data_IF_727794123109
#
_entry.id   IF_727794123109
#
_cell.length_a   1.000
_cell.length_b   1.000
_cell.length_c   1.000
_cell.angle_alpha   90.00
_cell.angle_beta   90.00
_cell.angle_gamma   90.00
#
_symmetry.space_group_name_H-M   'P 1'
#
loop_
_entity.id
_entity.type
_entity.pdbx_description
1 polymer ?
#
# COMPACT_ATOMS: atom_id res chain seq x y z
N UNK A 1 -5.93 -10.96 -15.41
CA UNK A 1 -5.67 -9.05 -16.11
C UNK A 1 -4.40 -9.47 -16.35
N UNK A 2 -3.27 -9.26 -17.64
CA UNK A 2 -1.92 -8.94 -17.86
C UNK A 2 -1.95 -8.07 -17.41
N UNK A 3 -0.93 -7.05 -17.24
CA UNK A 3 -0.16 -6.29 -16.40
C UNK A 3 -0.54 -4.80 -17.62
N UNK A 4 0.14 -5.37 -18.97
CA UNK A 4 0.13 -4.54 -19.70
C UNK A 4 -1.02 -3.87 -20.30
N UNK A 5 -2.21 -4.73 -20.31
CA UNK A 5 -3.42 -4.09 -20.57
C UNK A 5 -3.94 -2.98 -19.31
N UNK A 6 -4.09 -3.47 -18.49
CA UNK A 6 -3.72 -2.48 -16.91
C UNK A 6 -3.19 -1.06 -17.28
N UNK A 7 -1.98 -1.18 -17.33
CA UNK A 7 -1.44 -0.34 -17.50
C UNK A 7 -1.65 0.67 -18.86
N UNK A 8 -2.43 0.07 -19.69
CA UNK A 8 -2.45 0.82 -20.96
C UNK A 8 -3.88 1.81 -21.00
N UNK A 9 -4.82 1.36 -20.04
CA UNK A 9 -6.04 1.96 -19.56
C UNK A 9 -5.81 3.11 -18.39
N UNK A 10 -4.67 3.11 -17.62
CA UNK A 10 -4.29 4.67 -17.24
C UNK A 10 -3.89 5.39 -18.11
N UNK A 11 -4.21 6.75 -17.22
CA UNK A 11 -4.11 8.04 -17.59
C UNK A 11 -2.32 8.49 -16.84
N UNK A 12 -1.55 9.38 -17.45
CA UNK A 12 -0.54 9.54 -16.97
C UNK A 12 -0.30 9.94 -15.52
N UNK A 13 -1.41 10.38 -14.97
CA UNK A 13 -1.40 10.51 -13.44
C UNK A 13 -1.52 9.73 -13.22
N UNK A 14 -2.16 8.90 -13.32
CA UNK A 14 -2.74 7.65 -12.18
C UNK A 14 -1.54 6.53 -12.29
N UNK A 15 -0.98 6.93 -13.56
CA UNK A 15 0.72 5.92 -13.88
C UNK A 15 1.68 6.56 -12.57
N UNK A 16 2.02 8.38 -12.85
CA UNK A 16 2.73 8.71 -11.49
C UNK A 16 2.11 8.35 -10.28
N UNK A 17 0.69 8.59 -9.95
CA UNK A 17 0.50 8.24 -8.69
C UNK A 17 0.82 6.64 -8.27
N UNK A 18 1.28 5.87 -8.71
CA UNK A 18 1.15 4.38 -8.31
C UNK A 18 2.62 4.34 -7.92
N UNK A 19 3.80 5.47 -8.02
CA UNK A 19 5.04 5.79 -7.84
C UNK A 19 5.05 6.06 -6.63
N UNK A 20 3.89 5.90 -5.92
CA UNK A 20 4.06 6.25 -4.02
C UNK A 20 2.97 5.91 -3.05
N UNK A 21 3.12 5.76 -2.40
CA UNK A 21 1.98 4.40 -1.13
C UNK A 21 0.75 6.05 -0.98
N UNK A 22 -0.46 5.62 -0.59
CA UNK A 22 -1.24 6.29 -0.50
C UNK A 22 -1.03 6.64 1.12
N UNK A 23 -0.57 5.68 2.22
CA UNK A 23 -0.16 5.95 3.29
C UNK A 23 1.10 5.32 3.46
N UNK A 24 1.82 5.19 4.90
CA UNK A 24 2.82 4.40 5.16
C UNK A 24 2.79 2.60 4.94
N UNK A 25 1.59 2.51 4.38
CA UNK A 25 1.78 0.65 4.48
C UNK A 25 0.58 0.95 3.47
N UNK A 26 0.16 1.38 2.86
CA UNK A 26 -0.74 1.13 2.00
C UNK A 26 -0.38 1.81 0.38
N UNK A 27 -0.27 1.34 -0.71
CA UNK A 27 -0.79 1.67 -2.15
C UNK A 27 -1.61 2.25 -2.54
N UNK A 28 -1.60 3.67 -3.32
CA UNK A 28 -2.69 3.72 -3.92
C UNK A 28 -3.81 2.92 -4.85
N UNK A 29 -5.19 2.99 -4.49
CA UNK A 29 -6.23 2.36 -4.85
C UNK A 29 -5.90 2.89 -6.83
N UNK A 30 -6.63 2.24 -7.45
CA UNK A 30 -7.16 2.63 -8.54
C UNK A 30 -7.73 2.20 -9.45
N UNK A 31 -8.93 3.01 -10.71
CA UNK A 31 -9.48 1.77 -11.33
C UNK A 31 -8.89 0.62 -11.72
N UNK A 32 -9.49 -0.98 -11.67
CA UNK A 32 -9.02 -2.07 -11.94
C UNK A 32 -7.53 -2.43 -11.23
N UNK A 33 -7.26 -2.00 -10.30
CA UNK A 33 -6.04 -1.78 -8.93
C UNK A 33 -7.14 -2.06 -7.77
N UNK A 34 -6.64 -3.07 -7.31
CA UNK A 34 -6.94 -2.64 -5.15
C UNK A 34 -5.91 -2.32 -4.89
N UNK A 35 -6.19 -1.40 -3.75
CA UNK A 35 -5.27 -1.39 -2.96
C UNK A 35 -4.47 -2.59 -1.68
N UNK A 36 -3.40 -2.40 -1.73
CA UNK A 36 -2.20 -3.49 -1.33
C UNK A 36 -1.70 -2.82 -0.01
N UNK A 37 -2.04 -3.69 1.04
CA UNK A 37 -1.11 -3.25 2.24
C UNK A 37 0.11 -4.03 2.52
N UNK A 38 1.27 -3.28 2.73
CA UNK A 38 2.45 -3.89 3.72
C UNK A 38 2.50 -3.79 4.50
N UNK A 39 3.83 -4.89 5.03
CA UNK A 39 3.77 -4.64 6.86
C UNK A 39 5.43 -5.14 7.11
N UNK A 40 6.27 -5.20 8.14
CA UNK A 40 7.43 -5.45 8.27
C UNK A 40 7.29 -6.57 8.83
N UNK A 41 8.75 -7.37 8.17
CA UNK A 41 8.48 -8.44 9.56
C UNK A 41 9.60 -9.40 9.18
N UNK A 42 11.00 -8.95 9.48
CA UNK A 42 12.01 -9.75 9.24
C UNK A 42 12.53 -11.44 10.48
N UNK A 43 11.19 -11.10 11.76
CA UNK A 43 11.12 -11.86 12.65
C UNK A 43 9.94 -11.71 13.33
N UNK A 44 8.49 -11.65 12.28
CA UNK A 44 7.22 -11.48 12.99
C UNK A 44 6.49 -10.54 12.47
N UNK A 45 5.16 -10.77 11.91
CA UNK A 45 4.03 -9.45 11.02
C UNK A 45 3.89 -8.29 11.90
N UNK A 46 4.92 -7.23 11.78
CA UNK A 46 4.24 -5.75 12.37
C UNK A 46 3.49 -5.14 11.31
N UNK A 47 2.51 -4.90 12.45
CA UNK A 47 0.99 -4.60 11.83
C UNK A 47 0.55 -3.26 12.72
N UNK A 48 0.53 -2.16 12.24
CA UNK A 48 0.01 -0.78 12.84
C UNK A 48 -1.64 -0.58 12.54
N UNK A 49 -2.21 -0.26 13.90
CA UNK A 49 -3.57 -0.33 14.25
C UNK A 49 -4.31 1.18 12.98
N UNK A 50 -4.49 1.68 12.19
CA UNK A 50 -5.50 2.19 11.14
C UNK A 50 -5.50 3.92 11.53
N UNK A 51 -4.17 4.27 12.14
CA UNK A 51 -3.55 5.50 11.96
C UNK A 51 -2.30 5.26 11.78
N UNK A 52 -1.24 5.48 10.58
CA UNK A 52 -0.12 5.43 10.50
C UNK A 52 0.86 6.65 10.87
N UNK A 53 1.41 6.37 12.17
CA UNK A 53 2.48 7.85 12.31
C UNK A 53 3.38 8.00 11.40
N UNK A 54 3.61 9.17 11.40
CA UNK A 54 4.63 9.13 10.22
C UNK A 54 6.19 9.15 10.70
N UNK A 55 6.62 8.99 12.10
CA UNK A 55 7.56 8.32 12.83
C UNK A 55 7.38 7.07 13.02
N UNK A 56 6.15 6.47 12.77
CA UNK A 56 6.61 4.53 13.17
C UNK A 56 6.31 4.12 14.61
N UNK A 57 6.44 4.98 15.40
CA UNK A 57 5.96 4.48 16.72
C UNK A 57 4.98 4.03 17.14
N UNK A 58 3.66 3.90 15.99
CA UNK A 58 2.24 3.16 16.82
C UNK A 58 3.06 1.34 16.76
N UNK A 59 2.15 0.89 18.15
CA UNK A 59 2.70 -0.53 18.34
C UNK A 59 1.51 -1.19 17.43
N UNK A 60 2.62 -2.74 17.16
CA UNK A 60 2.05 -3.94 16.11
C UNK A 60 0.63 -4.26 17.27
N UNK A 61 -0.48 -4.53 17.03
CA UNK A 61 -1.57 -5.48 17.10
C UNK A 61 -1.07 -6.69 17.54
N UNK A 62 -1.21 -7.60 17.87
CA UNK A 62 -0.95 -9.04 18.93
C UNK A 62 -1.00 -9.41 17.64
N UNK A 63 -0.60 -10.52 17.25
CA UNK A 63 -0.51 -11.89 16.51
C UNK A 63 -1.39 -12.80 17.25
N UNK A 64 -3.22 -12.89 17.14
CA UNK A 64 -3.79 -13.66 17.95
C UNK A 64 -4.80 -14.42 16.65
#
# INVERSE_FOLDING_TARGET
MEVEEVISALTLQEKAALLSGADYWRTKPLPGIAQVMLADGPHGLRKQADRADHLGLNASVPAT
#
